data_IF_902669550677
#
_entry.id   IF_902669550677
#
_cell.length_a   1.000
_cell.length_b   1.000
_cell.length_c   1.000
_cell.angle_alpha   90.00
_cell.angle_beta   90.00
_cell.angle_gamma   90.00
#
_symmetry.space_group_name_H-M   'P 1'
#
loop_
_entity.id
_entity.type
_entity.pdbx_description
1 polymer ?
#
# COMPACT_ATOMS: atom_id res chain seq x y z
N UNK A 1 -13.66 -81.75 -15.35
CA UNK A 1 -13.09 -80.33 -15.60
C UNK A 1 -12.25 -79.69 -14.49
N UNK A 2 -11.35 -79.15 -14.36
CA UNK A 2 -10.06 -78.75 -13.89
C UNK A 2 -10.40 -77.39 -13.16
N UNK A 3 -9.78 -76.63 -12.05
CA UNK A 3 -10.45 -75.32 -11.74
C UNK A 3 -9.31 -74.17 -12.33
N UNK A 4 -9.40 -73.13 -11.95
CA UNK A 4 -9.38 -71.95 -12.93
C UNK A 4 -8.30 -71.04 -11.69
N UNK A 5 -6.99 -70.74 -12.25
CA UNK A 5 -6.77 -70.31 -11.11
C UNK A 5 -6.67 -68.92 -11.14
N UNK A 6 -6.69 -68.16 -9.57
CA UNK A 6 -6.48 -66.68 -9.28
C UNK A 6 -5.77 -66.02 -9.29
N UNK A 7 -5.86 -64.68 -10.18
CA UNK A 7 -4.53 -63.83 -10.54
C UNK A 7 -4.88 -63.12 -8.90
N UNK A 8 -3.66 -62.99 -8.65
CA UNK A 8 -3.67 -62.01 -7.42
C UNK A 8 -2.93 -60.77 -7.85
N UNK A 9 -4.04 -60.00 -8.32
CA UNK A 9 -3.96 -58.61 -8.09
C UNK A 9 -3.33 -57.22 -7.37
N UNK A 10 -1.58 -57.41 -7.64
CA UNK A 10 -0.88 -55.92 -7.27
C UNK A 10 -1.48 -55.14 -7.10
N UNK A 11 -1.97 -54.43 -6.40
CA UNK A 11 -2.19 -52.23 -6.51
C UNK A 11 -0.75 -52.33 -6.66
N UNK A 12 -0.53 -51.23 -7.81
CA UNK A 12 0.82 -50.29 -8.04
C UNK A 12 -0.14 -49.04 -7.43
N UNK A 13 0.35 -48.68 -6.17
CA UNK A 13 0.09 -47.41 -5.70
C UNK A 13 1.25 -46.11 -6.85
N UNK A 14 0.22 -45.65 -7.44
CA UNK A 14 0.69 -44.35 -8.51
C UNK A 14 0.79 -42.95 -7.06
N UNK A 15 1.73 -42.91 -6.34
CA UNK A 15 1.88 -41.59 -6.17
C UNK A 15 2.32 -40.94 -7.05
N UNK A 16 0.98 -40.05 -7.35
CA UNK A 16 1.41 -38.40 -8.32
C UNK A 16 2.09 -37.68 -7.41
N UNK A 17 3.48 -37.33 -7.65
CA UNK A 17 3.77 -36.25 -7.22
C UNK A 17 3.65 -35.21 -8.32
N UNK A 18 3.12 -34.31 -7.37
CA UNK A 18 2.59 -33.03 -7.99
C UNK A 18 3.74 -32.38 -8.29
N UNK A 19 4.24 -31.68 -9.15
CA UNK A 19 5.87 -30.70 -9.44
C UNK A 19 5.29 -29.52 -8.42
N UNK A 20 6.32 -29.88 -7.45
CA UNK A 20 7.03 -28.66 -7.03
C UNK A 20 6.98 -26.98 -8.02
N UNK A 21 6.00 -25.94 -7.81
CA UNK A 21 6.27 -25.00 -8.56
C UNK A 21 7.56 -24.44 -7.60
N UNK A 22 8.68 -24.69 -8.81
CA UNK A 22 9.69 -24.04 -8.84
C UNK A 22 9.85 -22.46 -8.96
N UNK A 23 10.21 -21.75 -8.52
CA UNK A 23 10.36 -19.79 -8.41
C UNK A 23 10.98 -19.94 -10.30
N UNK A 24 10.21 -19.35 -10.88
CA UNK A 24 10.97 -19.01 -12.15
C UNK A 24 12.20 -18.52 -12.08
N UNK A 25 13.14 -19.08 -12.75
CA UNK A 25 14.54 -18.32 -12.77
C UNK A 25 14.28 -17.37 -13.72
N UNK A 26 14.41 -15.84 -13.61
CA UNK A 26 14.40 -14.77 -14.40
C UNK A 26 14.51 -14.76 -15.80
N UNK A 27 14.02 -14.87 -16.65
CA UNK A 27 14.94 -14.67 -17.95
C UNK A 27 16.48 -14.11 -18.02
N UNK A 28 17.14 -14.87 -19.09
CA UNK A 28 18.86 -14.06 -18.88
C UNK A 28 18.64 -13.08 -19.51
N UNK A 29 19.54 -12.09 -18.80
CA UNK A 29 19.57 -10.70 -18.84
C UNK A 29 18.38 -10.00 -18.05
N UNK A 30 17.28 -10.21 -17.54
CA UNK A 30 16.86 -9.57 -16.79
C UNK A 30 17.66 -9.35 -15.32
N UNK A 31 18.17 -9.80 -14.82
CA UNK A 31 18.71 -10.32 -13.63
C UNK A 31 20.09 -8.84 -13.53
N UNK A 32 20.64 -8.30 -14.42
CA UNK A 32 21.18 -7.10 -14.01
C UNK A 32 20.29 -6.31 -14.15
N UNK A 33 19.35 -5.79 -14.71
CA UNK A 33 18.17 -4.96 -14.70
C UNK A 33 16.99 -4.85 -12.87
N UNK A 34 16.87 -5.78 -12.69
CA UNK A 34 16.34 -6.62 -11.55
C UNK A 34 17.65 -5.52 -10.25
N UNK A 35 18.65 -5.92 -10.77
CA UNK A 35 19.69 -5.78 -9.63
C UNK A 35 19.96 -3.83 -9.29
N UNK A 36 19.64 -3.29 -10.57
CA UNK A 36 19.81 -2.06 -10.91
C UNK A 36 19.11 -1.62 -10.02
N UNK A 37 17.81 -2.01 -9.97
CA UNK A 37 16.45 -1.66 -9.52
C UNK A 37 16.49 -1.50 -7.96
N UNK A 38 17.25 -2.54 -7.47
CA UNK A 38 17.40 -3.11 -6.02
C UNK A 38 18.58 -2.06 -5.31
N UNK A 39 19.48 -1.70 -6.43
CA UNK A 39 20.51 -0.54 -5.69
C UNK A 39 20.16 0.61 -5.77
N UNK A 40 19.02 1.54 -6.56
CA UNK A 40 17.60 2.48 -6.09
C UNK A 40 17.00 2.05 -5.00
N UNK A 41 16.23 1.33 -4.75
CA UNK A 41 15.59 0.70 -3.64
C UNK A 41 16.04 0.83 -2.09
N UNK A 42 17.68 -0.28 -2.22
CA UNK A 42 18.44 0.34 -1.20
C UNK A 42 18.88 1.64 -0.32
N UNK A 43 18.98 2.18 -1.47
CA UNK A 43 19.48 4.04 -1.43
C UNK A 43 18.17 4.53 -1.09
N UNK A 44 17.25 4.50 -1.81
CA UNK A 44 15.59 4.77 -0.99
C UNK A 44 15.51 4.60 0.12
N UNK A 45 15.68 2.86 0.77
CA UNK A 45 15.86 2.58 1.96
C UNK A 45 16.97 3.26 3.31
N UNK A 46 17.81 3.73 2.57
CA UNK A 46 18.58 5.01 3.76
C UNK A 46 20.24 3.76 4.07
N UNK A 47 19.90 3.35 2.50
CA UNK A 47 22.00 2.54 2.37
C UNK A 47 22.49 3.86 1.52
N UNK A 48 23.62 4.41 2.20
CA UNK A 48 24.78 5.27 1.80
C UNK A 48 25.44 4.89 1.13
N UNK A 49 26.64 3.33 1.55
CA UNK A 49 28.01 3.52 1.29
C UNK A 49 27.62 2.03 0.45
N UNK A 50 28.59 1.40 -0.52
CA UNK A 50 28.78 0.52 -1.28
C UNK A 50 28.54 -0.59 -0.50
N UNK A 51 28.95 -0.85 0.75
CA UNK A 51 28.93 -1.88 1.00
C UNK A 51 27.54 -2.63 1.96
N UNK A 52 27.04 -1.66 2.35
CA UNK A 52 25.71 -2.28 2.81
C UNK A 52 24.67 -2.18 1.59
N UNK A 53 24.68 -1.49 0.43
CA UNK A 53 24.17 -1.26 -0.58
C UNK A 53 24.12 -3.04 -1.22
N UNK A 54 25.37 -3.41 -1.21
CA UNK A 54 25.89 -4.85 -2.02
C UNK A 54 25.30 -5.65 -1.16
N UNK A 55 25.18 -5.56 0.14
CA UNK A 55 24.82 -6.68 1.27
C UNK A 55 23.60 -6.79 1.13
N UNK A 56 22.42 -5.79 1.44
CA UNK A 56 21.18 -5.66 0.72
C UNK A 56 20.64 -6.22 -0.45
N UNK A 57 21.74 -6.38 -1.80
CA UNK A 57 20.75 -6.73 -2.81
C UNK A 57 21.76 -8.18 -3.32
N UNK A 58 22.63 -8.61 -2.46
CA UNK A 58 22.99 -9.27 -2.76
C UNK A 58 24.29 -10.28 -3.42
N UNK A 59 24.95 -8.86 -3.74
CA UNK A 59 25.85 -9.03 -5.05
C UNK A 59 27.43 -8.58 -4.60
N UNK A 60 28.48 -8.30 -5.23
CA UNK A 60 29.93 -8.27 -4.82
C UNK A 60 30.04 -6.90 -5.29
N UNK A 61 31.14 -6.18 -3.88
CA UNK A 61 31.03 -5.01 -4.25
C UNK A 61 31.61 -4.36 -5.82
N UNK A 62 32.18 -4.78 -6.35
CA UNK A 62 32.63 -4.40 -7.41
C UNK A 62 31.64 -4.75 -8.77
N UNK A 63 30.30 -5.39 -8.61
CA UNK A 63 28.73 -5.38 -9.40
C UNK A 63 28.12 -4.47 -9.10
N UNK A 64 28.12 -3.92 -7.88
CA UNK A 64 27.38 -3.15 -7.29
C UNK A 64 27.67 -1.38 -7.52
N UNK A 65 29.61 -1.52 -7.56
CA UNK A 65 29.62 0.22 -7.93
C UNK A 65 29.26 0.29 -9.33
N UNK A 66 29.50 -0.81 -10.19
CA UNK A 66 29.22 -0.97 -11.46
C UNK A 66 27.93 -0.12 -11.84
N UNK A 67 26.81 -1.01 -11.18
CA UNK A 67 25.53 -0.66 -11.06
C UNK A 67 25.22 0.91 -10.66
N UNK A 68 25.66 1.20 -9.74
CA UNK A 68 25.84 2.76 -9.18
C UNK A 68 26.40 3.32 -9.64
N UNK A 69 27.60 3.48 -10.19
CA UNK A 69 27.85 4.19 -11.17
C UNK A 69 27.18 4.78 -12.89
N UNK A 70 26.54 3.51 -13.24
CA UNK A 70 25.73 3.66 -14.32
C UNK A 70 24.34 4.30 -13.69
N UNK A 71 24.00 4.46 -12.65
CA UNK A 71 23.05 5.11 -12.14
C UNK A 71 22.70 6.37 -11.95
N UNK A 72 24.35 6.69 -11.65
CA UNK A 72 24.53 8.01 -11.23
C UNK A 72 25.02 8.76 -12.75
N UNK A 73 25.33 7.99 -13.74
CA UNK A 73 25.69 8.43 -15.45
C UNK A 73 24.04 9.40 -15.65
N UNK A 74 23.11 8.08 -15.49
CA UNK A 74 21.59 8.19 -16.07
C UNK A 74 21.08 9.21 -14.90
N UNK A 75 21.62 9.62 -13.72
CA UNK A 75 20.61 10.31 -12.63
C UNK A 75 19.68 9.95 -11.73
N UNK A 76 19.84 8.65 -11.92
CA UNK A 76 18.39 7.89 -11.14
C UNK A 76 19.48 8.08 -9.62
N UNK A 77 20.60 8.19 -9.30
CA UNK A 77 21.56 8.44 -8.03
C UNK A 77 22.75 9.50 -8.37
N UNK A 78 22.66 10.10 -6.70
CA UNK A 78 23.88 11.15 -6.81
C UNK A 78 24.82 10.60 -5.56
N UNK A 79 25.91 11.09 -5.43
CA UNK A 79 26.64 10.92 -5.18
C UNK A 79 27.31 12.58 -3.66
N UNK A 80 26.71 12.46 -2.98
CA UNK A 80 27.57 13.56 -2.08
C UNK A 80 28.69 13.47 -1.23
N UNK A 81 29.32 13.88 -1.02
CA UNK A 81 30.72 13.97 0.03
C UNK A 81 30.09 13.66 1.31
N UNK A 82 30.79 12.99 1.99
CA UNK A 82 30.52 12.63 3.32
C UNK A 82 29.08 12.25 3.80
N UNK A 83 28.20 12.00 2.72
CA UNK A 83 26.85 11.46 2.68
C UNK A 83 26.85 10.39 2.48
N UNK A 84 27.48 10.01 0.88
CA UNK A 84 27.46 8.97 0.17
C UNK A 84 26.08 8.88 -1.21
N UNK A 85 25.90 7.41 -1.27
CA UNK A 85 24.56 7.56 -2.49
C UNK A 85 23.06 8.08 -2.22
N UNK A 86 22.76 8.91 -2.44
CA UNK A 86 21.42 9.64 -2.70
C UNK A 86 20.71 9.54 -3.36
N UNK A 87 19.43 9.09 -4.04
CA UNK A 87 18.34 9.38 -4.86
C UNK A 87 18.44 10.70 -5.64
N UNK A 88 18.32 10.27 -7.06
CA UNK A 88 18.94 11.61 -7.95
C UNK A 88 17.89 11.92 -8.57
N UNK A 89 17.98 13.25 -9.41
CA UNK A 89 16.81 14.24 -9.82
C UNK A 89 15.77 13.42 -11.09
N UNK A 90 16.59 12.45 -11.75
CA UNK A 90 15.11 11.77 -12.55
C UNK A 90 14.38 10.81 -12.19
N UNK A 91 14.62 10.39 -10.92
CA UNK A 91 13.28 10.10 -10.30
C UNK A 91 12.05 10.78 -9.90
N UNK A 92 12.69 12.23 -9.92
CA UNK A 92 11.53 13.31 -8.81
C UNK A 92 11.15 13.70 -10.91
N UNK A 93 11.79 13.61 -11.70
CA UNK A 93 11.36 13.96 -13.22
C UNK A 93 10.16 12.91 -13.85
N UNK A 94 10.58 12.10 -13.61
CA UNK A 94 10.22 10.35 -14.21
C UNK A 94 8.76 10.18 -12.86
N UNK A 95 8.83 10.58 -11.90
CA UNK A 95 7.38 10.40 -10.97
C UNK A 95 6.42 11.65 -11.03
N UNK A 96 7.03 13.32 -11.31
CA UNK A 96 5.82 13.91 -11.52
C UNK A 96 5.33 13.34 -12.95
N UNK A 97 6.10 13.08 -14.10
CA UNK A 97 5.35 12.38 -15.55
C UNK A 97 4.64 10.92 -15.04
N UNK A 98 4.70 10.22 -14.32
CA UNK A 98 4.22 8.88 -13.86
C UNK A 98 2.59 9.63 -13.22
N UNK A 99 2.80 10.65 -12.84
CA UNK A 99 1.65 11.17 -11.94
C UNK A 99 0.79 12.37 -12.71
N UNK A 100 1.52 12.88 -13.69
CA UNK A 100 0.40 13.31 -14.87
C UNK A 100 -0.43 12.25 -15.91
N UNK A 101 -0.18 10.95 -16.19
CA UNK A 101 -0.42 10.20 -16.67
C UNK A 101 -1.83 9.68 -15.85
N UNK A 102 -1.75 10.10 -14.69
CA UNK A 102 -3.02 9.00 -13.86
C UNK A 102 -4.29 10.07 -13.95
N UNK A 103 -5.12 9.93 -14.91
CA UNK A 103 -6.54 10.72 -15.04
C UNK A 103 -7.00 10.77 -13.83
N UNK A 104 -7.01 10.02 -12.55
CA UNK A 104 -7.62 10.11 -11.26
C UNK A 104 -6.99 11.23 -10.58
N UNK A 105 -5.62 11.32 -10.57
CA UNK A 105 -4.93 12.00 -9.57
C UNK A 105 -5.44 13.76 -10.18
N UNK A 106 -5.03 14.02 -11.46
CA UNK A 106 -5.68 15.05 -12.37
C UNK A 106 -7.02 15.52 -11.65
N UNK A 107 -8.21 13.96 -12.04
CA UNK A 107 -9.82 14.88 -11.60
C UNK A 107 -9.66 14.77 -9.88
N UNK A 108 -9.06 14.04 -9.03
CA UNK A 108 -9.58 14.15 -7.90
C UNK A 108 -8.94 15.55 -6.78
N UNK A 109 -7.87 16.02 -7.63
CA UNK A 109 -7.58 17.08 -6.83
C UNK A 109 -8.57 18.24 -6.59
N UNK A 110 -9.16 18.65 -7.14
CA UNK A 110 -10.57 19.75 -7.33
C UNK A 110 -11.49 19.18 -5.46
N UNK A 111 -11.45 18.03 -5.10
CA UNK A 111 -12.43 17.38 -4.65
C UNK A 111 -11.45 17.13 -3.47
N UNK A 112 -9.74 17.14 -3.16
CA UNK A 112 -9.64 17.52 -1.93
C UNK A 112 -9.27 19.07 -1.71
N UNK A 113 -9.03 19.39 -2.59
CA UNK A 113 -9.08 21.21 -2.25
C UNK A 113 -10.43 21.28 -1.59
N UNK A 114 -11.94 21.14 -1.81
CA UNK A 114 -13.21 21.44 -1.42
C UNK A 114 -13.21 20.46 -0.18
N UNK A 115 -12.64 19.91 0.26
CA UNK A 115 -12.47 18.66 1.50
C UNK A 115 -11.73 19.36 2.57
N UNK A 116 -10.23 19.75 2.17
CA UNK A 116 -9.39 20.30 3.13
C UNK A 116 -10.09 21.92 3.13
N UNK A 117 -10.30 22.39 2.36
CA UNK A 117 -10.91 23.75 2.40
C UNK A 117 -11.89 23.63 3.68
N UNK A 118 -13.34 23.01 3.54
CA UNK A 118 -14.25 23.09 4.13
C UNK A 118 -14.11 22.32 5.49
N UNK A 119 -12.88 21.10 5.88
CA UNK A 119 -12.52 20.80 7.06
C UNK A 119 -11.82 21.51 7.83
N UNK A 120 -10.50 21.60 7.53
CA UNK A 120 -9.03 22.71 7.46
C UNK A 120 -8.41 21.15 8.18
N UNK A 121 -8.81 19.89 8.26
CA UNK A 121 -8.24 18.48 8.08
C UNK A 121 -7.39 17.91 7.17
N UNK A 122 -6.03 17.64 7.07
CA UNK A 122 -5.41 17.14 6.07
C UNK A 122 -5.91 15.68 5.31
N UNK A 123 -6.24 16.19 4.19
CA UNK A 123 -7.00 15.31 2.87
C UNK A 123 -5.78 14.34 2.12
N UNK A 124 -6.23 13.33 1.87
CA UNK A 124 -5.25 12.27 1.49
C UNK A 124 -6.10 11.32 0.32
N UNK A 125 -5.57 11.23 -1.18
CA UNK A 125 -5.97 10.10 -1.83
C UNK A 125 -5.37 8.72 -1.89
N UNK A 126 -5.59 7.58 -1.99
CA UNK A 126 -5.24 6.77 -2.49
C UNK A 126 -5.59 5.47 -2.94
N UNK A 127 -4.96 4.72 -3.30
CA UNK A 127 -5.16 3.55 -4.25
C UNK A 127 -4.10 2.21 -4.14
N UNK A 128 -5.15 1.04 -3.65
CA UNK A 128 -4.78 -0.09 -3.87
C UNK A 128 -3.70 -0.66 -4.59
N UNK A 129 -2.19 -0.92 -3.78
CA UNK A 129 -1.42 -1.59 -4.96
C UNK A 129 -0.84 -2.59 -4.08
N UNK A 130 -0.87 -4.05 -4.74
CA UNK A 130 -0.73 -5.44 -4.16
C UNK A 130 -1.60 -5.62 -3.03
N UNK A 131 -1.13 -5.45 -1.54
CA UNK A 131 -1.73 -5.76 -0.15
C UNK A 131 -1.18 -4.16 0.78
N UNK A 132 -0.78 -3.21 0.02
CA UNK A 132 -0.86 -1.72 0.63
C UNK A 132 -1.53 -0.45 -0.02
N UNK A 133 -2.00 0.54 0.90
CA UNK A 133 -2.32 1.66 0.34
C UNK A 133 -0.79 2.50 -0.42
N UNK A 134 -1.12 2.85 -1.65
CA UNK A 134 0.06 3.96 -2.63
C UNK A 134 -0.92 5.35 -1.97
N UNK A 135 -0.39 6.35 -1.29
CA UNK A 135 -0.83 7.75 -1.52
C UNK A 135 0.14 8.07 -2.52
N UNK A 136 -1.66 8.70 -3.13
CA UNK A 136 -1.43 9.56 -5.01
C UNK A 136 -1.23 11.16 -4.72
N UNK A 137 -2.21 11.49 -3.58
CA UNK A 137 -2.18 13.00 -3.31
C UNK A 137 -2.48 13.14 -1.65
N UNK A 138 -1.87 14.32 -1.39
CA UNK A 138 -2.19 14.93 0.24
C UNK A 138 -2.19 16.24 -0.10
N UNK A 139 -3.12 17.20 0.69
CA UNK A 139 -3.34 17.86 0.83
C UNK A 139 -3.50 18.64 2.33
N UNK A 140 -2.50 19.17 2.93
CA UNK A 140 -2.35 19.50 4.32
C UNK A 140 -3.71 20.14 5.16
N UNK A 141 -3.79 19.49 6.31
CA UNK A 141 -4.91 20.55 6.87
C UNK A 141 -4.13 21.59 7.34
N UNK A 142 -4.98 22.65 8.04
CA UNK A 142 -4.44 23.76 9.24
C UNK A 142 -4.64 23.81 10.59
N UNK A 143 -5.26 22.07 10.62
CA UNK A 143 -5.68 21.89 12.29
C UNK A 143 -4.58 21.24 12.55
N UNK A 144 -3.91 21.39 13.94
CA UNK A 144 -2.97 20.47 14.73
C UNK A 144 -1.57 20.79 13.89
N UNK A 145 -0.56 19.10 14.14
CA UNK A 145 1.01 19.33 13.45
C UNK A 145 0.08 18.60 12.09
N UNK A 146 1.33 18.92 11.04
CA UNK A 146 1.58 18.37 9.59
C UNK A 146 1.81 16.95 10.14
N UNK A 147 0.64 16.17 9.13
CA UNK A 147 1.05 14.68 9.54
C UNK A 147 2.59 14.04 8.79
N UNK A 148 2.67 12.75 8.78
CA UNK A 148 4.14 12.55 8.85
C UNK A 148 4.05 11.62 7.13
N UNK A 149 2.83 11.32 7.04
CA UNK A 149 2.06 11.26 5.13
C UNK A 149 3.01 11.62 4.42
N UNK A 150 3.09 11.29 3.32
CA UNK A 150 3.95 11.70 1.75
C UNK A 150 3.02 11.20 0.97
N UNK A 151 3.19 11.95 0.05
CA UNK A 151 2.79 11.21 -1.48
C UNK A 151 3.75 10.27 -1.97
N UNK A 152 3.71 9.25 -2.42
CA UNK A 152 4.44 7.51 -2.97
C UNK A 152 4.97 7.24 -1.24
N UNK A 153 4.57 7.41 -0.50
CA UNK A 153 4.36 6.26 0.66
C UNK A 153 3.36 5.33 0.56
N UNK A 154 3.83 4.33 1.06
CA UNK A 154 3.07 3.04 1.23
C UNK A 154 2.11 2.98 2.91
N UNK A 155 1.43 2.06 3.00
CA UNK A 155 1.01 1.72 3.91
C UNK A 155 -0.09 0.26 3.93
N UNK A 156 -0.04 -0.45 5.32
CA UNK A 156 -0.66 -1.17 5.40
C UNK A 156 -2.40 -1.30 5.20
N UNK A 157 -2.96 -1.64 4.38
CA UNK A 157 -4.57 -1.62 4.05
C UNK A 157 -5.30 -1.98 5.24
N UNK A 158 -4.97 -3.52 6.16
CA UNK A 158 -5.82 -3.43 7.02
C UNK A 158 -5.67 -2.05 8.37
N UNK A 159 -4.83 -1.64 8.48
CA UNK A 159 -4.48 -0.60 9.54
C UNK A 159 -4.54 1.16 9.19
N UNK A 160 -4.93 1.58 8.19
CA UNK A 160 -5.31 3.11 7.51
C UNK A 160 -7.19 2.84 7.39
N UNK A 161 -7.48 3.92 7.44
CA UNK A 161 -9.14 4.10 6.90
C UNK A 161 -9.04 3.67 5.34
N UNK A 162 -8.22 4.40 4.55
CA UNK A 162 -7.93 4.63 3.09
C UNK A 162 -8.04 2.92 2.67
N UNK A 163 -7.20 2.50 3.61
CA UNK A 163 -7.24 1.25 3.10
C UNK A 163 -8.37 -0.05 3.50
N UNK A 164 -8.72 0.18 4.58
CA UNK A 164 -10.07 -0.04 5.03
C UNK A 164 -11.43 0.21 3.64
N UNK A 165 -11.48 1.78 3.34
CA UNK A 165 -12.24 1.92 2.60
C UNK A 165 -11.84 0.83 1.04
N UNK A 166 -10.52 0.67 1.07
CA UNK A 166 -10.24 -0.09 -0.43
C UNK A 166 -11.04 -1.43 -0.06
N UNK A 167 -11.14 -2.15 0.90
CA UNK A 167 -11.40 -3.09 1.09
C UNK A 167 -12.76 -3.72 1.55
N UNK A 168 -13.76 -2.94 1.16
CA UNK A 168 -14.93 -2.68 1.62
C UNK A 168 -15.71 -4.05 0.48
N UNK A 169 -15.01 -4.20 -0.71
CA UNK A 169 -15.44 -5.57 -1.62
C UNK A 169 -14.80 -6.56 -1.27
N UNK A 170 -13.88 -7.02 -0.54
CA UNK A 170 -13.27 -8.23 -0.05
C UNK A 170 -14.36 -8.88 0.83
N UNK A 171 -13.56 -10.23 0.57
CA UNK A 171 -14.11 -11.60 1.72
C UNK A 171 -13.36 -10.97 2.82
N UNK A 172 -14.31 -12.13 4.03
CA UNK A 172 -13.68 -11.56 5.65
C UNK A 172 -12.44 -12.62 5.68
N UNK A 173 -11.70 -13.36 4.63
CA UNK A 173 -11.12 -14.20 4.62
C UNK A 173 -9.63 -13.24 4.07
N UNK A 174 -9.85 -12.20 3.31
CA UNK A 174 -8.70 -11.57 2.54
C UNK A 174 -8.54 -10.42 3.66
N UNK A 175 -9.69 -9.95 4.16
CA UNK A 175 -9.79 -9.00 5.55
C UNK A 175 -8.84 -9.87 6.85
N UNK A 176 -8.34 -11.03 6.39
CA UNK A 176 -7.81 -12.05 7.48
C UNK A 176 -6.56 -11.82 7.00
N UNK A 177 -6.58 -12.40 5.80
CA UNK A 177 -5.06 -12.33 4.95
C UNK A 177 -4.59 -10.93 5.33
N UNK A 178 -4.83 -9.67 4.97
CA UNK A 178 -4.85 -8.71 5.31
C UNK A 178 -4.20 -8.09 6.31
N UNK A 179 -4.90 -8.08 7.52
CA UNK A 179 -4.84 -8.07 9.00
C UNK A 179 -3.48 -8.34 8.98
N UNK A 180 -3.16 -9.76 8.95
CA UNK A 180 -1.75 -10.66 9.89
C UNK A 180 -0.97 -10.04 9.01
N UNK A 181 -0.71 -10.02 7.89
CA UNK A 181 0.64 -9.32 6.86
C UNK A 181 1.01 -7.71 7.63
N UNK A 182 -0.22 -7.13 8.33
CA UNK A 182 0.18 -5.89 8.95
C UNK A 182 0.04 -5.76 9.92
N UNK A 183 0.29 -7.22 10.72
CA UNK A 183 1.28 -7.06 12.24
C UNK A 183 2.56 -6.94 12.25
N UNK A 184 3.20 -6.10 12.87
CA UNK A 184 4.77 -6.07 13.14
C UNK A 184 5.58 -7.30 13.06
N UNK A 185 6.62 -7.79 12.72
CA UNK A 185 7.41 -8.50 13.65
C UNK A 185 7.50 -8.78 14.73
N UNK A 186 7.02 -9.74 15.69
CA UNK A 186 6.98 -10.24 17.41
C UNK A 186 5.68 -9.03 17.56
N UNK A 187 5.02 -8.96 16.80
CA UNK A 187 3.21 -8.49 17.37
C UNK A 187 3.04 -7.20 17.97
N UNK A 188 4.87 -6.33 18.05
CA UNK A 188 4.81 -4.81 18.38
C UNK A 188 5.23 -3.81 17.14
N UNK A 189 4.33 -2.70 17.66
CA UNK A 189 4.95 -1.65 16.37
C UNK A 189 6.53 -1.77 16.92
N UNK A 190 7.10 -1.43 15.85
CA UNK A 190 8.56 -0.74 15.85
C UNK A 190 8.42 0.84 16.79
N UNK A 191 7.45 1.70 15.81
CA UNK A 191 7.41 3.00 15.98
C UNK A 191 6.43 3.26 17.51
N UNK A 192 6.14 2.13 17.81
CA UNK A 192 4.68 2.59 18.91
C UNK A 192 4.59 0.90 19.74
N UNK A 193 5.35 0.45 20.19
CA UNK A 193 5.90 -0.33 21.11
C UNK A 193 4.57 -0.57 21.83
N UNK A 194 4.02 0.31 22.61
CA UNK A 194 3.26 0.57 23.67
C UNK A 194 1.78 0.78 23.16
N UNK A 195 1.37 0.88 21.86
CA UNK A 195 0.26 0.94 21.33
C UNK A 195 -0.26 0.03 21.27
N UNK A 196 -1.37 -0.21 21.74
CA UNK A 196 -2.50 -1.35 21.53
C UNK A 196 -3.05 -1.40 19.92
N UNK A 197 -2.76 -2.63 19.75
CA UNK A 197 -2.78 -3.44 18.48
C UNK A 197 -4.39 -3.75 18.60
N UNK A 198 -5.39 -3.06 17.61
CA UNK A 198 -6.85 -3.95 16.97
C UNK A 198 -6.35 -5.24 16.99
N UNK A 199 -7.28 -5.97 17.19
CA UNK A 199 -7.75 -7.56 17.03
C UNK A 199 -8.37 -7.80 15.97
N UNK A 200 -8.29 -9.22 15.55
CA UNK A 200 -8.82 -9.25 14.38
C UNK A 200 -10.73 -9.73 14.63
N UNK A 201 -10.60 -9.68 15.69
CA UNK A 201 -12.10 -9.65 15.92
C UNK A 201 -12.58 -8.37 16.06
N UNK A 202 -11.94 -7.57 16.28
CA UNK A 202 -12.59 -5.89 16.20
C UNK A 202 -12.24 -5.22 14.73
N UNK A 203 -11.31 -5.68 14.15
CA UNK A 203 -11.27 -5.75 13.15
C UNK A 203 -12.33 -6.16 11.75
N UNK A 204 -12.73 -7.32 12.51
CA UNK A 204 -13.88 -8.03 11.22
C UNK A 204 -15.45 -7.01 11.49
N UNK A 205 -15.69 -6.95 13.09
CA UNK A 205 -16.95 -6.38 13.43
C UNK A 205 -16.48 -4.98 12.86
N UNK A 206 -16.00 -4.24 12.27
CA UNK A 206 -15.98 -2.95 12.20
C UNK A 206 -15.81 -2.96 10.72
N UNK A 207 -15.60 -3.54 9.97
CA UNK A 207 -15.50 -3.90 8.17
C UNK A 207 -16.58 -4.43 8.32
N UNK A 208 -17.30 -5.16 8.79
CA UNK A 208 -18.43 -5.46 8.88
C UNK A 208 -19.74 -4.07 9.13
N UNK A 209 -19.70 -3.31 9.31
CA UNK A 209 -20.28 -1.88 9.84
C UNK A 209 -20.07 -1.32 8.69
N UNK A 210 -18.58 -0.82 8.13
CA UNK A 210 -17.83 -0.28 7.21
C UNK A 210 -18.60 -0.77 5.76
N UNK A 211 -18.53 -1.93 5.76
CA UNK A 211 -19.25 -2.62 4.50
C UNK A 211 -20.76 -1.96 4.12
N UNK A 212 -21.70 -2.17 5.22
CA UNK A 212 -22.98 -1.43 5.25
C UNK A 212 -22.76 0.05 5.08
N UNK A 213 -21.94 0.64 5.98
CA UNK A 213 -22.17 1.79 5.65
C UNK A 213 -21.68 2.52 4.63
N UNK A 214 -20.78 2.33 4.13
CA UNK A 214 -19.98 2.54 2.43
C UNK A 214 -18.83 3.47 3.15
N UNK A 215 -18.29 3.54 4.42
CA UNK A 215 -17.14 4.07 4.69
C UNK A 215 -16.27 3.37 5.81
N UNK A 216 -15.27 4.24 5.86
CA UNK A 216 -13.73 3.27 6.93
C UNK A 216 -13.69 4.27 7.69
N UNK A 217 -13.30 4.11 9.07
CA UNK A 217 -12.66 4.61 9.98
C UNK A 217 -10.89 3.84 10.29
N UNK A 218 -10.08 4.62 10.73
CA UNK A 218 -9.31 4.78 11.29
C UNK A 218 -9.31 5.41 12.63
N UNK A 219 -9.44 4.41 13.61
CA UNK A 219 -9.37 4.50 15.18
C UNK A 219 -8.17 4.70 15.72
N UNK A 220 -6.98 5.28 15.14
CA UNK A 220 -5.73 4.99 15.78
C UNK A 220 -5.17 3.74 15.70
N UNK A 221 -5.63 2.95 14.97
CA UNK A 221 -4.76 1.72 14.20
C UNK A 221 -3.78 1.65 13.95
N UNK A 222 -3.27 3.14 13.29
CA UNK A 222 -2.15 2.89 11.93
C UNK A 222 -1.10 3.67 12.93
N UNK A 223 -1.49 4.79 13.33
CA UNK A 223 -0.82 5.68 14.32
C UNK A 223 -1.62 6.22 15.92
N UNK A 224 -0.76 6.02 16.84
CA UNK A 224 -1.44 6.88 18.20
C UNK A 224 -1.64 8.31 17.44
N UNK A 225 -2.95 8.62 18.27
CA UNK A 225 -3.49 10.15 18.22
C UNK A 225 -3.71 10.84 17.01
N UNK A 226 -3.65 9.69 16.20
CA UNK A 226 -4.09 9.55 14.27
C UNK A 226 -5.63 9.35 14.39
N UNK A 227 -6.65 9.99 13.76
CA UNK A 227 -8.09 9.40 12.95
C UNK A 227 -8.05 9.37 11.97
N UNK A 228 -9.12 9.34 10.83
CA UNK A 228 -9.73 9.16 9.66
C UNK A 228 -10.73 8.74 9.95
N UNK A 229 -11.71 9.51 8.86
CA UNK A 229 -12.55 9.09 8.12
C UNK A 229 -12.29 8.67 6.39
N UNK A 230 -12.69 7.55 6.20
CA UNK A 230 -12.65 7.55 4.36
C UNK A 230 -13.79 6.57 3.78
N UNK A 231 -13.95 6.96 2.58
CA UNK A 231 -14.70 6.60 1.39
C UNK A 231 -14.40 6.02 0.03
N UNK A 232 -14.92 5.01 -0.25
CA UNK A 232 -14.02 4.58 -1.51
C UNK A 232 -14.73 5.46 -2.79
N UNK A 233 -13.88 5.75 -3.60
CA UNK A 233 -14.10 5.97 -4.58
C UNK A 233 -14.36 4.57 -6.08
N UNK A 234 -15.22 4.55 -7.00
CA UNK A 234 -15.87 3.39 -8.13
C UNK A 234 -15.41 3.89 -9.32
N UNK A 235 -15.10 3.24 -10.57
CA UNK A 235 -15.25 3.52 -11.59
C UNK A 235 -16.93 2.80 -12.41
N UNK A 236 -16.63 2.84 -13.43
CA UNK A 236 -17.98 2.57 -14.30
C UNK A 236 -18.00 0.38 -14.13
N UNK A 237 -17.15 0.66 -13.68
CA UNK A 237 -17.30 -1.18 -13.32
C UNK A 237 -17.92 -1.47 -12.14
N UNK A 238 -18.04 -0.95 -11.29
CA UNK A 238 -18.69 -0.24 -9.97
C UNK A 238 -17.34 -0.97 -9.00
N UNK A 239 -16.29 -1.66 -9.44
CA UNK A 239 -14.76 -1.56 -8.69
C UNK A 239 -14.68 -0.50 -8.11
N UNK A 240 -13.86 -0.92 -6.60
CA UNK A 240 -13.18 0.48 -5.73
C UNK A 240 -11.99 0.31 -6.78
N UNK A 241 -12.15 1.53 -7.01
CA UNK A 241 -10.54 2.20 -7.76
C UNK A 241 -9.62 2.66 -7.06
N UNK A 242 -10.01 3.90 -5.82
CA UNK A 242 -9.24 4.47 -5.06
C UNK A 242 -10.19 4.74 -3.91
N UNK A 243 -9.63 5.12 -2.65
CA UNK A 243 -9.97 6.37 -1.44
C UNK A 243 -9.77 7.57 -1.02
N UNK A 244 -10.03 8.03 -0.42
CA UNK A 244 -10.37 9.78 0.01
C UNK A 244 -10.46 9.36 1.69
N UNK A 245 -9.44 10.06 2.20
CA UNK A 245 -9.64 10.21 3.62
C UNK A 245 -9.46 11.64 4.07
N UNK A 246 -10.48 12.15 5.49
CA UNK A 246 -9.67 13.51 6.00
C UNK A 246 -9.06 12.46 7.34
N UNK A 247 -8.24 13.48 7.90
CA UNK A 247 -7.42 12.91 8.80
C UNK A 247 -7.02 13.77 9.89
N UNK A 248 -6.65 13.69 11.30
CA UNK A 248 -6.28 14.48 12.26
C UNK A 248 -5.96 13.80 13.41
N UNK A 249 -5.22 14.69 14.24
CA UNK A 249 -5.55 14.65 15.06
C UNK A 249 -6.10 14.46 16.80
N UNK A 250 -6.64 13.33 17.36
CA UNK A 250 -7.30 13.00 18.23
C UNK A 250 -8.04 14.12 19.01
N UNK A 251 -7.45 15.00 18.87
CA UNK A 251 -7.82 16.55 19.14
C UNK A 251 -9.13 17.24 18.65
N UNK A 252 -8.68 17.35 17.11
CA UNK A 252 -9.20 18.08 16.21
C UNK A 252 -10.29 16.89 15.46
N UNK A 253 -9.78 15.72 15.98
CA UNK A 253 -11.32 14.27 15.61
C UNK A 253 -11.70 13.86 16.45
N UNK A 254 -12.81 14.16 17.24
CA UNK A 254 -13.14 13.65 17.95
C UNK A 254 -14.25 12.63 17.38
N UNK A 255 -14.86 11.43 18.17
CA UNK A 255 -15.98 10.42 17.66
C UNK A 255 -17.35 10.72 16.62
N UNK A 256 -17.81 12.25 17.08
CA UNK A 256 -18.89 13.01 16.56
C UNK A 256 -18.77 13.25 15.54
N UNK A 257 -17.29 14.27 15.39
CA UNK A 257 -16.69 15.10 14.37
C UNK A 257 -16.71 14.09 13.17
N UNK A 258 -16.23 12.69 13.27
CA UNK A 258 -15.77 11.64 12.34
C UNK A 258 -16.79 11.18 12.00
N UNK A 259 -18.02 11.11 12.71
CA UNK A 259 -19.81 10.67 12.26
C UNK A 259 -20.49 11.85 11.50
N UNK A 260 -20.10 12.76 11.41
CA UNK A 260 -20.29 14.30 10.81
C UNK A 260 -19.92 13.74 9.29
N UNK A 261 -18.94 14.04 9.48
CA UNK A 261 -17.55 13.59 7.90
C UNK A 261 -18.32 12.64 7.38
N UNK A 262 -18.74 11.68 7.87
CA UNK A 262 -19.75 10.60 7.31
C UNK A 262 -20.52 11.16 5.44
N UNK A 263 -21.06 11.75 5.55
CA UNK A 263 -22.19 11.82 4.31
C UNK A 263 -20.88 13.30 3.71
N UNK A 264 -20.44 13.87 4.35
CA UNK A 264 -19.31 14.91 3.52
C UNK A 264 -18.39 14.20 2.37
N UNK A 265 -17.53 13.17 3.20
CA UNK A 265 -16.54 12.31 2.00
C UNK A 265 -17.49 11.42 0.97
N UNK A 266 -18.67 10.78 1.76
CA UNK A 266 -19.21 10.34 0.64
C UNK A 266 -20.09 10.63 -0.55
N UNK A 267 -20.49 12.05 -0.28
CA UNK A 267 -20.88 12.98 -1.07
C UNK A 267 -19.64 13.24 -2.61
N UNK A 268 -19.03 13.74 -1.73
CA UNK A 268 -17.46 13.72 -2.68
C UNK A 268 -17.01 13.17 -3.29
N UNK A 269 -16.73 11.72 -2.77
CA UNK A 269 -16.72 10.18 -3.27
C UNK A 269 -17.24 9.76 -4.25
N UNK A 270 -19.06 9.92 -4.02
CA UNK A 270 -19.98 9.80 -5.30
C UNK A 270 -19.94 10.84 -6.40
N UNK A 271 -19.91 12.12 -6.69
CA UNK A 271 -19.45 13.13 -7.45
C UNK A 271 -18.42 12.42 -8.41
N UNK A 272 -16.94 12.26 -7.58
CA UNK A 272 -15.69 11.54 -8.27
C UNK A 272 -16.12 10.45 -8.92
N UNK A 273 -16.79 9.64 -8.35
CA UNK A 273 -17.30 8.27 -9.09
C UNK A 273 -18.44 8.63 -10.38
N UNK A 274 -19.20 9.24 -9.92
CA UNK A 274 -19.61 9.33 -11.32
C UNK A 274 -18.92 10.20 -12.40
N UNK A 275 -17.72 10.89 -12.17
CA UNK A 275 -16.86 11.34 -13.33
C UNK A 275 -15.88 10.34 -14.04
N UNK A 276 -16.05 8.48 -12.94
CA UNK A 276 -15.15 7.90 -13.64
C UNK A 276 -16.15 7.17 -14.16
N UNK A 277 -17.43 7.33 -14.31
CA UNK A 277 -18.78 6.87 -15.26
C UNK A 277 -19.27 5.54 -13.90
N UNK A 278 -19.40 5.98 -12.96
CA UNK A 278 -20.26 5.15 -11.88
C UNK A 278 -21.69 5.88 -12.44
N UNK A 279 -22.51 4.96 -12.76
CA UNK A 279 -23.75 5.17 -13.33
C UNK A 279 -24.89 4.76 -11.50
N UNK A 280 -25.62 5.88 -10.86
CA UNK A 280 -26.05 5.71 -9.98
C UNK A 280 -27.18 5.57 -10.15
#
# INVERSE_FOLDING_TARGET
MPPVPSLNGKRLDMQEDAPEKTKDAAPTGTQTLLRGLGVVQAVASGARDLKEIARLIGTTRSTTHRLASCLVDERYLRVVPQIGYLLGPKLIELGFQAREELPLVTLAGPYLDELSALTGDTVHLGIREGDEVLYLLKNPGRNGPEMRSRVGHRMPLARTGIGKALMLDDSPKDWQRLYDISLPAGGKSQFWPQHPQQSWEQLEQRMTEYVAGGYAFDLEDNEPSIRCVAAPIRDASKGIVAAISIASTVPYMPLEKMAELIPLIKGVTARLSAELGLKI
#
